data_IF_630135414224
#
_entry.id   IF_630135414224
#
_cell.length_a   1.000
_cell.length_b   1.000
_cell.length_c   1.000
_cell.angle_alpha   90.00
_cell.angle_beta   90.00
_cell.angle_gamma   90.00
#
_symmetry.space_group_name_H-M   'P 1'
#
loop_
_entity.id
_entity.type
_entity.pdbx_description
1 polymer ?
#
# COMPACT_ATOMS: atom_id res chain seq x y z
N UNK A 1 -9.41 21.65 12.53
CA UNK A 1 -7.84 22.20 12.68
C UNK A 1 -6.25 21.29 12.35
N UNK A 2 -5.80 22.45 11.95
CA UNK A 2 -4.14 21.74 11.64
C UNK A 2 -3.56 21.62 12.69
N UNK A 3 -2.90 20.41 12.89
CA UNK A 3 -2.07 19.87 13.88
C UNK A 3 -0.62 21.23 14.00
N UNK A 4 -0.07 21.32 12.68
CA UNK A 4 1.10 22.20 12.61
C UNK A 4 1.00 23.16 12.58
N UNK A 5 0.02 23.92 13.20
CA UNK A 5 -0.78 25.47 13.82
C UNK A 5 -0.50 25.94 15.13
N UNK A 6 -0.04 25.66 15.98
CA UNK A 6 0.27 26.40 17.28
C UNK A 6 -0.06 27.28 17.30
N UNK A 7 -1.41 27.78 16.80
CA UNK A 7 -2.52 29.05 17.23
C UNK A 7 -3.48 28.41 17.52
N UNK A 8 -4.44 29.37 18.91
CA UNK A 8 -5.72 29.05 18.96
C UNK A 8 -6.51 29.77 17.59
N UNK A 9 -5.64 31.30 17.18
CA UNK A 9 -6.66 31.91 16.23
C UNK A 9 -6.88 31.37 14.68
N UNK A 10 -8.00 31.74 14.02
CA UNK A 10 -7.90 31.29 12.70
C UNK A 10 -6.86 31.94 11.51
N UNK A 11 -6.33 30.90 10.55
CA UNK A 11 -5.15 31.70 9.53
C UNK A 11 -5.60 31.39 8.54
N UNK A 12 -5.41 31.82 7.18
CA UNK A 12 -5.53 31.87 5.95
C UNK A 12 -4.15 31.29 5.34
N UNK A 13 -4.38 29.89 4.92
CA UNK A 13 -3.20 28.82 4.54
C UNK A 13 -3.57 28.85 3.03
N UNK A 14 -2.19 28.77 2.39
CA UNK A 14 -2.24 27.99 0.81
C UNK A 14 -2.11 26.20 0.78
N UNK A 15 -3.45 25.93 0.90
CA UNK A 15 -3.12 24.09 1.08
C UNK A 15 -3.25 23.86 0.03
N UNK A 16 -2.61 22.46 -0.20
CA UNK A 16 -2.37 21.62 -1.23
C UNK A 16 -3.18 20.00 -1.07
N UNK A 17 -3.25 19.18 -2.30
CA UNK A 17 -3.44 18.22 -2.00
C UNK A 17 -3.08 17.46 -0.89
N UNK A 18 -4.27 16.83 0.02
CA UNK A 18 -3.41 16.19 1.24
C UNK A 18 -3.42 16.49 2.53
N UNK A 19 -4.14 18.10 2.43
CA UNK A 19 -3.64 18.69 3.88
C UNK A 19 -4.78 18.81 4.11
N UNK A 20 -5.21 18.62 5.82
CA UNK A 20 -6.56 18.88 6.76
C UNK A 20 -7.43 20.04 6.20
N UNK A 21 -8.93 19.76 6.05
CA UNK A 21 -9.36 20.96 5.29
C UNK A 21 -9.46 20.90 3.91
N UNK A 22 -8.87 20.59 3.22
CA UNK A 22 -8.67 20.66 1.52
C UNK A 22 -8.78 19.56 0.91
N UNK A 23 -9.82 19.57 0.47
CA UNK A 23 -10.24 17.79 -0.75
C UNK A 23 -10.09 18.75 -2.24
N UNK A 24 -8.90 19.08 -3.15
CA UNK A 24 -9.07 19.48 -4.47
C UNK A 24 -10.18 18.80 -5.51
N UNK A 25 -11.01 19.80 -6.01
CA UNK A 25 -11.43 18.98 -6.73
C UNK A 25 -11.04 18.78 -8.15
N UNK A 26 -10.45 17.39 -8.76
CA UNK A 26 -10.44 16.94 -10.35
C UNK A 26 -8.73 17.62 -10.44
N UNK A 27 -8.51 18.32 -10.09
CA UNK A 27 -7.18 19.58 -10.82
C UNK A 27 -6.04 19.12 -9.97
N UNK A 28 -4.95 18.40 -10.75
CA UNK A 28 -3.84 17.88 -10.56
C UNK A 28 -2.64 19.32 -9.75
N UNK A 29 -2.47 19.41 -9.31
CA UNK A 29 -1.48 20.57 -8.79
C UNK A 29 -2.34 22.02 -8.25
N UNK A 30 -3.65 22.04 -7.79
CA UNK A 30 -4.28 22.89 -7.61
C UNK A 30 -4.04 23.20 -6.01
N UNK A 31 -3.82 24.33 -5.95
CA UNK A 31 -4.08 24.80 -4.25
C UNK A 31 -4.56 26.36 -4.29
N UNK A 32 -5.03 26.32 -2.84
CA UNK A 32 -6.48 27.22 -2.59
C UNK A 32 -5.72 27.92 -0.84
N UNK A 33 -5.88 29.03 -1.68
CA UNK A 33 -6.04 29.81 0.00
C UNK A 33 -7.15 29.49 0.88
N UNK A 34 -7.37 28.96 1.99
CA UNK A 34 -8.70 28.70 2.60
C UNK A 34 -8.19 29.23 4.53
N UNK A 35 -9.22 29.44 4.94
CA UNK A 35 -8.88 29.89 6.46
C UNK A 35 -9.18 28.62 7.18
N UNK A 36 -8.61 28.10 8.18
CA UNK A 36 -7.99 27.02 8.60
C UNK A 36 -7.82 27.78 10.70
N UNK A 37 -8.92 26.73 11.19
CA UNK A 37 -8.15 26.80 12.87
C UNK A 37 -7.07 26.46 13.17
N UNK A 38 -6.19 26.65 13.76
CA UNK A 38 -4.94 25.89 14.59
C UNK A 38 -5.51 25.25 15.30
N UNK A 39 -4.06 24.80 16.05
CA UNK A 39 -4.40 23.02 16.68
C UNK A 39 -4.50 23.31 18.15
N UNK A 40 -4.33 24.59 19.07
CA UNK A 40 -4.94 25.31 20.49
C UNK A 40 -6.37 25.12 21.08
N UNK A 41 -7.03 24.45 21.46
CA UNK A 41 -7.97 24.56 22.12
C UNK A 41 -8.23 25.50 22.73
N UNK A 42 -9.02 26.28 22.24
CA UNK A 42 -10.01 27.46 23.51
C UNK A 42 -11.75 27.13 23.55
N UNK A 43 -12.03 28.34 23.83
CA UNK A 43 -13.30 28.07 23.79
C UNK A 43 -14.53 28.72 23.34
N UNK A 44 -13.63 28.84 21.58
CA UNK A 44 -14.31 29.22 20.67
C UNK A 44 -14.34 27.86 19.46
N UNK A 45 -14.33 26.46 20.03
CA UNK A 45 -14.65 25.34 19.50
C UNK A 45 -15.51 24.88 20.20
N UNK A 46 -16.51 24.08 18.88
CA UNK A 46 -17.81 23.83 19.19
C UNK A 46 -18.39 21.69 19.12
N UNK A 47 -16.71 21.34 18.84
CA UNK A 47 -17.18 19.97 19.01
C UNK A 47 -15.22 19.88 19.03
N UNK A 48 -14.83 19.26 19.99
CA UNK A 48 -13.67 18.28 20.02
C UNK A 48 -14.05 16.55 20.11
N UNK A 49 -12.87 16.20 18.85
CA UNK A 49 -13.15 14.68 18.76
C UNK A 49 -12.12 13.82 19.44
N UNK A 50 -12.20 13.34 20.55
CA UNK A 50 -11.29 12.84 21.14
C UNK A 50 -11.34 11.18 20.68
N UNK A 51 -10.55 10.19 20.86
CA UNK A 51 -10.41 8.82 21.16
C UNK A 51 -9.55 8.50 22.66
N UNK A 52 -10.46 7.53 23.05
CA UNK A 52 -9.78 6.78 24.33
C UNK A 52 -8.90 5.59 24.26
N UNK A 53 -7.94 5.69 24.93
CA UNK A 53 -6.59 4.94 24.39
C UNK A 53 -6.64 3.94 25.98
N UNK A 54 -6.87 3.85 26.67
CA UNK A 54 -6.76 3.29 28.03
C UNK A 54 -8.07 3.31 29.01
N UNK A 55 -8.93 2.31 28.88
CA UNK A 55 -10.01 1.89 29.06
C UNK A 55 -9.77 1.02 30.95
N UNK A 56 -9.12 1.99 31.91
CA UNK A 56 -9.05 1.43 33.25
C UNK A 56 -9.70 1.92 34.04
N UNK A 57 -10.91 3.04 34.36
CA UNK A 57 -11.50 2.93 35.21
C UNK A 57 -12.94 3.30 35.40
N UNK A 58 -13.97 3.28 34.20
CA UNK A 58 -15.09 3.54 34.08
C UNK A 58 -15.30 2.91 33.07
N UNK A 59 -15.97 1.90 33.12
CA UNK A 59 -17.28 1.52 31.28
C UNK A 59 -17.98 2.50 31.07
N UNK A 60 -17.82 3.14 30.02
CA UNK A 60 -18.37 4.10 29.04
C UNK A 60 -20.04 2.77 28.16
N UNK A 61 -20.88 2.85 28.46
CA UNK A 61 -22.13 2.82 27.79
C UNK A 61 -21.82 2.91 26.23
N UNK A 62 -21.64 1.76 25.95
CA UNK A 62 -22.04 1.71 24.12
C UNK A 62 -20.28 2.20 23.35
N UNK A 63 -19.58 2.22 24.10
CA UNK A 63 -18.26 2.55 23.95
C UNK A 63 -17.10 1.50 23.57
N UNK A 64 -17.19 0.92 25.46
CA UNK A 64 -16.39 -0.15 25.25
C UNK A 64 -17.39 -1.63 25.67
N UNK A 65 -18.54 -1.47 25.72
CA UNK A 65 -19.44 -2.93 25.68
C UNK A 65 -19.27 -3.64 24.44
N UNK A 66 -19.38 -2.76 22.92
CA UNK A 66 -19.52 -2.35 22.17
C UNK A 66 -18.58 -3.34 21.23
N UNK A 67 -17.99 -4.43 20.88
CA UNK A 67 -16.93 -5.02 19.90
C UNK A 67 -17.60 -5.07 18.59
N UNK A 68 -16.81 -4.06 17.68
CA UNK A 68 -17.22 -4.20 16.61
C UNK A 68 -16.25 -4.41 15.72
N UNK A 69 -16.48 -5.86 15.17
CA UNK A 69 -15.59 -6.51 14.13
C UNK A 69 -15.08 -5.82 13.01
N UNK A 70 -13.77 -6.06 12.32
CA UNK A 70 -13.51 -5.78 10.84
C UNK A 70 -14.37 -6.18 9.55
N UNK A 71 -15.61 -5.12 9.06
CA UNK A 71 -15.65 -6.02 7.94
C UNK A 71 -15.64 -6.53 6.69
N UNK A 72 -13.93 -5.82 7.00
CA UNK A 72 -13.08 -5.86 5.42
C UNK A 72 -11.82 -6.86 5.25
N UNK A 73 -12.13 -7.83 4.72
CA UNK A 73 -10.88 -8.67 5.04
C UNK A 73 -9.71 -8.15 3.98
N UNK A 74 -7.95 -7.79 4.42
CA UNK A 74 -7.40 -7.23 3.32
C UNK A 74 -7.35 -8.24 1.60
N UNK A 75 -6.83 -7.35 0.96
CA UNK A 75 -6.56 -7.94 -0.34
C UNK A 75 -5.17 -7.87 -0.88
N UNK A 76 -4.19 -8.08 -0.16
CA UNK A 76 -3.13 -8.29 -0.34
C UNK A 76 -2.65 -9.96 0.09
N UNK A 77 -1.97 -10.44 -0.23
CA UNK A 77 -2.22 -12.40 0.00
C UNK A 77 -1.21 -12.72 1.24
N UNK A 78 -0.01 -12.16 1.69
CA UNK A 78 0.45 -12.09 2.76
C UNK A 78 -0.20 -11.43 4.00
N UNK A 79 -0.95 -10.37 4.10
CA UNK A 79 -2.11 -9.81 4.61
C UNK A 79 -3.16 -10.50 5.01
N UNK A 80 -3.25 -11.20 3.34
CA UNK A 80 -4.41 -11.96 4.05
C UNK A 80 -4.56 -13.55 4.70
N UNK A 81 -3.06 -13.95 4.24
CA UNK A 81 -2.51 -14.95 5.03
C UNK A 81 -1.70 -14.88 6.08
N UNK A 82 -1.55 -14.13 6.71
CA UNK A 82 -1.71 -13.62 8.18
C UNK A 82 -3.04 -13.68 9.37
N UNK A 83 -3.87 -12.91 9.00
CA UNK A 83 -5.37 -12.79 8.96
C UNK A 83 -5.69 -14.46 8.70
N UNK A 84 -5.60 -15.12 8.27
CA UNK A 84 -6.16 -16.96 7.96
C UNK A 84 -4.87 -17.58 8.78
N UNK A 85 -4.49 -17.11 9.89
CA UNK A 85 -3.64 -18.03 10.53
C UNK A 85 -1.98 -18.86 10.35
N UNK A 86 -1.91 -18.40 8.67
CA UNK A 86 -0.75 -19.59 8.09
C UNK A 86 0.56 -18.84 8.41
N UNK A 87 1.31 -19.34 8.86
CA UNK A 87 3.13 -18.90 8.86
C UNK A 87 3.46 -17.84 7.40
N UNK A 88 4.06 -17.07 7.94
CA UNK A 88 4.69 -16.42 6.63
C UNK A 88 5.54 -17.02 5.97
N UNK A 89 6.19 -18.27 5.81
CA UNK A 89 6.93 -19.33 4.98
C UNK A 89 6.06 -19.89 4.74
N UNK A 90 5.38 -20.62 4.99
CA UNK A 90 4.26 -21.91 4.83
C UNK A 90 3.91 -21.59 3.05
N UNK A 91 4.04 -22.65 2.55
CA UNK A 91 3.51 -22.70 1.21
C UNK A 91 2.38 -23.11 1.02
N UNK A 92 1.77 -21.89 0.99
CA UNK A 92 0.22 -22.12 0.27
C UNK A 92 -0.48 -21.27 -1.21
N UNK A 93 -1.05 -21.92 -1.35
CA UNK A 93 -2.07 -21.03 -3.20
C UNK A 93 -3.02 -20.25 -1.96
N UNK A 94 -3.43 -19.38 -3.15
CA UNK A 94 -4.44 -18.17 -3.04
C UNK A 94 -6.00 -18.90 -2.96
N UNK A 95 -5.78 -19.77 -3.24
CA UNK A 95 -7.33 -20.83 -2.95
C UNK A 95 -7.62 -21.27 -1.75
N UNK A 96 -6.09 -21.95 -0.73
CA UNK A 96 -6.71 -22.16 0.13
C UNK A 96 -6.50 -21.49 0.99
N UNK A 97 -5.82 -20.19 1.44
CA UNK A 97 -6.45 -18.87 2.07
C UNK A 97 -7.63 -18.58 1.76
N UNK A 98 -7.98 -18.77 0.82
CA UNK A 98 -9.56 -18.14 0.17
C UNK A 98 -10.39 -19.26 0.74
N UNK A 99 -10.59 -20.41 0.62
CA UNK A 99 -10.67 -21.31 1.36
C UNK A 99 -10.94 -21.45 2.99
N UNK A 100 -10.00 -21.53 3.72
CA UNK A 100 -10.35 -20.80 5.17
C UNK A 100 -11.21 -19.52 5.71
N UNK A 101 -10.84 -18.33 4.95
CA UNK A 101 -11.70 -17.24 4.60
C UNK A 101 -13.04 -17.25 4.48
N UNK A 102 -13.47 -18.11 3.04
CA UNK A 102 -15.03 -18.14 3.00
C UNK A 102 -15.63 -19.34 4.01
N UNK A 103 -15.33 -20.20 4.69
CA UNK A 103 -15.47 -21.16 5.59
C UNK A 103 -15.94 -20.14 6.90
N UNK A 104 -14.52 -19.07 7.53
CA UNK A 104 -15.17 -18.39 8.62
C UNK A 104 -16.40 -17.46 7.86
N UNK A 105 -16.31 -16.84 7.08
CA UNK A 105 -17.48 -16.06 6.79
C UNK A 105 -18.64 -16.64 6.59
N UNK A 106 -18.72 -18.10 6.08
CA UNK A 106 -20.03 -18.77 6.19
C UNK A 106 -20.53 -19.43 7.65
N UNK A 107 -19.70 -19.84 8.60
CA UNK A 107 -19.73 -19.79 9.59
C UNK A 107 -20.49 -18.80 10.73
N UNK A 108 -20.10 -17.49 10.70
CA UNK A 108 -20.84 -15.99 11.08
C UNK A 108 -22.11 -16.26 10.27
N UNK A 109 -22.37 -16.19 8.97
CA UNK A 109 -23.36 -15.75 7.97
C UNK A 109 -24.29 -16.97 8.58
N UNK A 110 -24.48 -18.09 8.93
CA UNK A 110 -24.98 -19.12 9.26
C UNK A 110 -25.30 -19.84 7.68
N UNK A 111 -24.73 -20.06 6.89
CA UNK A 111 -24.17 -20.90 5.46
C UNK A 111 -24.73 -20.38 4.39
N UNK A 112 -25.44 -18.95 4.46
CA UNK A 112 -25.68 -17.64 3.43
C UNK A 112 -24.19 -17.88 2.66
N UNK A 113 -24.24 -18.38 1.46
CA UNK A 113 -23.49 -18.48 0.29
C UNK A 113 -23.49 -17.19 -0.64
N UNK A 114 -24.81 -16.50 -0.53
CA UNK A 114 -24.98 -15.33 -1.30
C UNK A 114 -24.55 -13.58 -0.82
N UNK A 115 -23.86 -13.93 0.66
CA UNK A 115 -23.39 -12.88 1.45
C UNK A 115 -21.43 -12.99 1.00
N UNK A 116 -21.14 -13.89 0.37
CA UNK A 116 -19.53 -14.16 -0.20
C UNK A 116 -19.23 -12.95 -0.60
N UNK A 117 -18.22 -11.86 -0.39
CA UNK A 117 -17.37 -11.19 -1.56
C UNK A 117 -16.65 -11.76 -2.00
N UNK A 118 -16.01 -11.42 -3.62
CA UNK A 118 -15.38 -11.97 -4.02
C UNK A 118 -14.00 -10.67 -3.94
N UNK A 119 -13.02 -11.55 -2.83
CA UNK A 119 -11.57 -10.98 -2.89
C UNK A 119 -11.07 -11.21 -3.89
N UNK A 120 -10.57 -10.51 -4.72
CA UNK A 120 -9.71 -10.56 -5.36
C UNK A 120 -7.87 -10.53 -4.92
N UNK A 121 -7.33 -11.65 -4.81
CA UNK A 121 -5.86 -11.41 -4.43
C UNK A 121 -4.98 -10.87 -5.12
N UNK A 122 -4.36 -9.70 -4.36
CA UNK A 122 -3.05 -9.26 -4.49
C UNK A 122 -1.80 -9.90 -4.39
N UNK A 123 -1.07 -9.48 -5.90
CA UNK A 123 0.62 -9.84 -5.09
C UNK A 123 0.71 -11.26 -4.66
N UNK A 124 -0.11 -11.98 -4.82
CA UNK A 124 -0.28 -13.95 -4.87
C UNK A 124 1.55 -14.05 -6.39
N UNK A 125 2.75 -14.60 -5.86
CA UNK A 125 2.84 -15.00 -7.26
C UNK A 125 2.22 -15.93 -8.06
N UNK A 126 1.69 -16.15 -9.06
CA UNK A 126 1.50 -17.33 -9.82
C UNK A 126 2.23 -17.56 -10.88
N UNK A 127 2.21 -19.03 -11.07
CA UNK A 127 3.40 -19.48 -12.51
C UNK A 127 3.83 -18.60 -13.67
N UNK A 128 2.56 -17.97 -14.37
CA UNK A 128 2.47 -17.37 -15.20
C UNK A 128 3.47 -15.67 -15.09
N UNK A 129 3.61 -15.67 -13.74
CA UNK A 129 4.61 -14.40 -13.01
C UNK A 129 5.76 -15.03 -12.65
N UNK A 130 5.85 -16.03 -12.63
CA UNK A 130 6.81 -16.80 -12.67
C UNK A 130 8.15 -16.54 -14.18
N UNK A 131 7.22 -17.59 -14.97
CA UNK A 131 7.39 -17.55 -16.64
C UNK A 131 7.98 -16.05 -16.91
N UNK A 132 7.18 -14.76 -16.90
CA UNK A 132 7.23 -13.77 -17.81
C UNK A 132 8.91 -13.18 -16.68
N UNK A 133 8.77 -13.38 -15.73
CA UNK A 133 10.11 -13.05 -14.89
C UNK A 133 11.26 -13.84 -15.57
N UNK A 134 11.15 -15.65 -15.35
CA UNK A 134 12.55 -15.45 -16.32
C UNK A 134 12.59 -15.72 -18.04
N UNK A 135 11.50 -15.27 -18.41
CA UNK A 135 11.94 -15.12 -19.77
C UNK A 135 12.09 -13.56 -20.06
N UNK A 136 12.21 -11.94 -19.07
CA UNK A 136 12.59 -11.13 -19.22
C UNK A 136 13.81 -11.61 -18.24
N UNK A 137 14.58 -12.49 -17.58
CA UNK A 137 15.50 -12.12 -17.84
C UNK A 137 16.26 -13.36 -18.40
N UNK A 138 15.89 -14.25 -19.51
CA UNK A 138 16.53 -14.64 -20.55
C UNK A 138 17.02 -13.79 -21.67
N UNK A 139 15.34 -12.87 -22.03
CA UNK A 139 15.85 -11.77 -22.67
C UNK A 139 17.05 -10.81 -22.49
N UNK A 140 17.24 -10.49 -21.36
CA UNK A 140 18.24 -9.56 -20.76
C UNK A 140 19.61 -10.12 -21.38
N UNK A 141 19.60 -11.66 -20.62
CA UNK A 141 21.18 -12.85 -21.17
C UNK A 141 21.02 -12.43 -22.55
N UNK A 142 20.58 -12.88 -23.65
CA UNK A 142 20.45 -12.56 -25.04
C UNK A 142 21.01 -11.31 -25.34
N UNK A 143 20.71 -10.41 -24.66
CA UNK A 143 20.99 -9.02 -25.10
C UNK A 143 22.46 -9.00 -24.70
N UNK A 144 22.49 -9.48 -23.84
CA UNK A 144 23.67 -9.10 -23.05
C UNK A 144 24.74 -9.78 -23.95
N UNK A 145 24.81 -11.30 -24.07
CA UNK A 145 25.54 -12.22 -24.73
C UNK A 145 25.86 -11.27 -26.12
N UNK A 146 24.61 -10.50 -27.17
CA UNK A 146 24.37 -10.30 -28.33
C UNK A 146 25.34 -9.14 -28.42
N UNK A 147 25.44 -8.08 -27.28
CA UNK A 147 26.24 -7.24 -27.09
C UNK A 147 27.42 -7.30 -26.84
N UNK A 148 27.90 -8.68 -26.13
CA UNK A 148 29.61 -8.82 -25.91
C UNK A 148 29.96 -9.40 -27.56
N UNK A 149 28.81 -9.89 -28.59
CA UNK A 149 29.28 -10.71 -29.58
C UNK A 149 29.48 -9.14 -30.71
N UNK A 150 28.85 -8.31 -30.65
CA UNK A 150 29.16 -7.09 -31.22
C UNK A 150 30.08 -6.36 -30.86
N UNK A 151 30.52 -6.16 -29.63
CA UNK A 151 31.71 -5.46 -28.99
C UNK A 151 32.93 -6.38 -29.58
N UNK A 152 33.37 -7.36 -29.20
CA UNK A 152 34.37 -8.39 -29.96
C UNK A 152 34.52 -8.25 -31.20
N UNK A 153 33.71 -8.53 -32.36
CA UNK A 153 33.54 -8.45 -33.70
C UNK A 153 34.00 -6.70 -34.30
N UNK A 154 33.43 -5.39 -33.19
CA UNK A 154 33.91 -4.28 -33.58
C UNK A 154 35.32 -3.89 -33.19
N UNK A 155 35.75 -4.68 -32.21
CA UNK A 155 37.02 -4.83 -31.60
C UNK A 155 38.24 -5.38 -32.58
N UNK A 156 37.85 -6.32 -33.12
CA UNK A 156 38.62 -7.45 -34.18
C UNK A 156 38.47 -6.48 -35.34
N UNK A 157 37.28 -5.58 -35.76
CA UNK A 157 37.42 -4.53 -37.37
C UNK A 157 38.58 -3.65 -36.56
N UNK A 158 38.52 -2.69 -35.30
CA UNK A 158 39.41 -1.40 -35.28
C UNK A 158 40.58 -2.27 -33.98
N UNK A 159 41.28 -2.63 -34.82
CA UNK A 159 42.57 -2.86 -32.99
C UNK A 159 42.84 -1.87 -32.52
N UNK A 160 43.01 -0.57 -33.44
CA UNK A 160 43.56 0.49 -32.51
C UNK A 160 42.73 1.25 -31.64
N UNK A 161 41.37 0.90 -31.56
CA UNK A 161 40.41 1.15 -30.60
C UNK A 161 40.75 0.33 -29.46
N UNK A 162 41.40 -0.83 -29.12
CA UNK A 162 41.61 -1.79 -28.30
C UNK A 162 42.69 -1.48 -27.29
N UNK A 163 44.19 -0.30 -28.30
CA UNK A 163 44.70 0.12 -27.49
C UNK A 163 43.62 1.91 -26.76
N UNK A 164 43.02 1.88 -27.45
CA UNK A 164 41.86 3.85 -27.03
C UNK A 164 41.73 2.86 -25.48
N UNK A 165 41.17 2.00 -25.67
CA UNK A 165 39.94 1.09 -24.25
C UNK A 165 41.38 0.89 -22.68
N UNK A 166 42.14 0.21 -23.63
CA UNK A 166 43.35 -0.45 -22.63
C UNK A 166 44.30 0.74 -21.26
N UNK A 167 44.06 1.79 -22.29
CA UNK A 167 44.87 3.01 -21.90
C UNK A 167 43.83 4.04 -20.99
N UNK A 168 42.60 3.49 -20.32
CA UNK A 168 41.41 4.50 -20.13
C UNK A 168 41.18 3.51 -18.97
N UNK A 169 41.28 2.79 -18.24
CA UNK A 169 40.93 1.77 -16.88
C UNK A 169 42.55 2.05 -16.65
#
# INVERSE_FOLDING_TARGET
>A
MIKTLLTDKRKKLLLKKGDKGFKPVNRKGLRKRKTVRGSIIASDISMVCVSLIDAKEVAIEGLTDVVVGATHWPKRFNKLKAKAGFSEDADVTAEQVLKVIKDAILEVNGGDIKKLPKLKVSRYQTEKQKERKAEKIKLIEERKKKSEKERADFLKKYPDWQKKFATKA
#
